data_IF_937262315217
#
_entry.id   IF_937262315217
#
_cell.length_a   1.000
_cell.length_b   1.000
_cell.length_c   1.000
_cell.angle_alpha   90.00
_cell.angle_beta   90.00
_cell.angle_gamma   90.00
#
_symmetry.space_group_name_H-M   'P 1'
#
loop_
_entity.id
_entity.type
_entity.pdbx_description
1 polymer ?
#
# COMPACT_ATOMS: atom_id res chain seq x y z
N UNK A 1 -17.85 -20.18 1.25
CA UNK A 1 -16.55 -19.34 1.53
C UNK A 1 -15.66 -19.20 -0.46
N UNK A 2 -15.92 -20.00 -1.27
CA UNK A 2 -15.43 -20.40 -2.51
C UNK A 2 -15.00 -19.23 -3.18
N UNK A 3 -15.69 -18.47 -3.07
CA UNK A 3 -15.39 -16.94 -4.04
C UNK A 3 -14.38 -16.10 -3.78
N UNK A 4 -14.94 -16.02 -1.94
CA UNK A 4 -13.80 -15.35 -1.12
C UNK A 4 -12.53 -15.53 -1.32
N UNK A 5 -12.35 -17.06 -1.30
CA UNK A 5 -11.18 -17.50 -1.25
C UNK A 5 -10.57 -17.29 -2.78
N UNK A 6 -11.10 -17.89 -3.88
CA UNK A 6 -10.21 -17.67 -5.08
C UNK A 6 -10.46 -16.29 -5.47
N UNK A 7 -11.02 -15.33 -5.36
CA UNK A 7 -9.92 -13.47 -5.34
C UNK A 7 -9.06 -13.45 -4.61
N UNK A 8 -9.21 -13.93 -3.29
CA UNK A 8 -7.92 -13.84 -2.29
C UNK A 8 -6.53 -14.18 -3.16
N UNK A 9 -6.47 -15.61 -3.81
CA UNK A 9 -5.91 -16.21 -4.09
C UNK A 9 -5.33 -15.81 -5.43
N UNK A 10 -6.22 -15.16 -5.82
CA UNK A 10 -5.74 -14.18 -7.79
C UNK A 10 -4.99 -13.63 -6.98
N UNK A 11 -5.37 -12.58 -5.87
CA UNK A 11 -4.81 -11.61 -6.25
C UNK A 11 -3.21 -11.28 -4.82
N UNK A 12 -3.10 -12.77 -4.35
CA UNK A 12 -1.88 -12.59 -3.45
C UNK A 12 -1.15 -13.22 -4.77
N UNK A 13 -1.32 -14.31 -5.86
CA UNK A 13 -0.75 -14.65 -6.81
C UNK A 13 -0.08 -13.34 -7.75
N UNK A 14 -0.76 -12.00 -7.96
CA UNK A 14 -0.87 -10.90 -8.88
C UNK A 14 -0.05 -10.14 -8.25
N UNK A 15 0.46 -9.77 -6.50
CA UNK A 15 1.34 -9.41 -5.81
C UNK A 15 1.95 -9.84 -5.82
N UNK A 16 2.19 -11.64 -5.50
CA UNK A 16 3.94 -12.06 -5.60
C UNK A 16 4.24 -11.76 -6.78
N UNK A 17 3.75 -11.99 -7.94
CA UNK A 17 4.18 -11.47 -9.09
C UNK A 17 5.00 -9.99 -9.52
N UNK A 18 4.19 -9.27 -9.54
CA UNK A 18 4.51 -7.77 -8.94
C UNK A 18 5.68 -7.19 -8.03
N UNK A 19 5.66 -8.04 -7.08
CA UNK A 19 7.01 -7.43 -6.07
C UNK A 19 7.71 -8.59 -6.51
N UNK A 20 7.95 -9.71 -7.27
CA UNK A 20 9.29 -10.24 -7.68
C UNK A 20 9.86 -9.03 -9.33
N UNK A 21 8.86 -8.79 -9.65
CA UNK A 21 8.87 -7.82 -11.39
C UNK A 21 9.64 -6.31 -10.33
N UNK A 22 9.05 -5.41 -9.68
CA UNK A 22 9.88 -4.83 -8.25
C UNK A 22 11.71 -5.09 -8.17
N UNK A 23 11.56 -6.50 -7.61
CA UNK A 23 13.00 -6.55 -6.95
C UNK A 23 13.66 -6.65 -8.54
N UNK A 24 13.07 -7.24 -9.50
CA UNK A 24 13.84 -6.99 -10.42
C UNK A 24 14.31 -5.97 -11.10
N UNK A 25 13.39 -5.16 -11.13
CA UNK A 25 13.70 -3.82 -11.35
C UNK A 25 14.72 -2.87 -10.63
N UNK A 26 14.52 -3.16 -9.39
CA UNK A 26 15.54 -2.77 -8.28
C UNK A 26 17.04 -2.89 -9.02
N UNK A 27 16.99 -4.52 -8.95
CA UNK A 27 18.18 -5.08 -9.68
C UNK A 27 18.97 -4.45 -10.74
N UNK A 28 18.00 -4.04 -11.66
CA UNK A 28 18.25 -3.64 -13.32
C UNK A 28 18.50 -1.80 -12.89
N UNK A 29 18.56 -1.06 -12.01
CA UNK A 29 18.35 -0.03 -12.04
C UNK A 29 19.70 0.08 -10.71
N UNK A 30 20.39 -1.18 -10.48
CA UNK A 30 21.60 -1.30 -9.49
C UNK A 30 21.24 -0.72 -8.47
N UNK A 31 20.46 -0.57 -7.94
CA UNK A 31 20.09 0.08 -6.25
C UNK A 31 21.13 -0.45 -5.26
N UNK A 32 21.26 -1.66 -5.13
CA UNK A 32 21.88 -2.94 -4.91
C UNK A 32 23.30 -2.80 -4.34
N UNK A 33 23.86 -2.09 -5.64
CA UNK A 33 25.35 -1.77 -5.60
C UNK A 33 25.93 -0.96 -5.66
N UNK A 34 26.95 -0.10 -5.26
CA UNK A 34 28.18 0.97 -4.83
C UNK A 34 28.41 0.47 -5.78
N UNK A 35 29.00 1.25 -6.59
CA UNK A 35 30.40 0.96 -7.43
C UNK A 35 30.99 2.23 -6.84
N UNK A 36 32.32 1.65 -6.24
CA UNK A 36 33.33 2.30 -5.52
C UNK A 36 33.40 3.58 -6.45
N UNK A 37 34.19 3.65 -7.71
CA UNK A 37 34.62 4.29 -8.25
C UNK A 37 33.23 5.26 -9.69
N UNK A 38 32.37 5.40 -9.37
CA UNK A 38 31.05 5.80 -10.83
C UNK A 38 31.17 7.22 -10.27
N UNK A 39 31.81 8.21 -11.06
CA UNK A 39 31.09 9.13 -11.22
C UNK A 39 29.93 9.98 -11.08
N UNK A 40 29.88 10.97 -10.19
CA UNK A 40 28.44 11.18 -10.04
C UNK A 40 27.43 11.52 -11.13
N UNK A 41 26.52 11.47 -12.02
CA UNK A 41 25.57 10.92 -12.37
C UNK A 41 24.61 11.27 -12.07
N UNK A 42 23.88 12.11 -12.77
CA UNK A 42 22.01 12.46 -12.61
C UNK A 42 21.21 11.75 -13.61
N UNK A 43 21.02 10.44 -13.06
CA UNK A 43 20.12 9.50 -13.57
C UNK A 43 18.89 9.90 -13.07
N UNK A 44 18.04 10.15 -13.29
CA UNK A 44 16.28 10.55 -13.03
C UNK A 44 15.51 9.47 -13.29
N UNK A 45 15.76 8.31 -14.20
CA UNK A 45 14.93 7.85 -15.16
C UNK A 45 14.21 6.80 -13.87
N UNK A 46 15.23 6.31 -12.97
CA UNK A 46 14.49 4.97 -11.85
C UNK A 46 14.12 5.57 -11.30
N UNK A 47 13.87 7.08 -10.79
CA UNK A 47 13.07 7.68 -9.96
C UNK A 47 11.57 8.03 -10.69
N UNK A 48 11.75 8.94 -12.00
CA UNK A 48 10.53 8.88 -12.58
C UNK A 48 9.89 7.27 -12.82
N UNK A 49 10.32 6.07 -13.05
CA UNK A 49 9.79 5.12 -12.87
C UNK A 49 9.74 4.48 -12.03
N UNK A 50 10.23 4.50 -10.86
CA UNK A 50 9.33 4.51 -9.60
C UNK A 50 8.09 5.33 -9.00
N UNK A 51 8.58 6.87 -9.53
CA UNK A 51 6.89 7.14 -9.40
C UNK A 51 5.62 7.06 -10.01
N UNK A 52 6.01 6.91 -11.74
CA UNK A 52 5.01 5.92 -12.22
C UNK A 52 4.46 4.60 -11.45
N UNK A 53 5.65 3.37 -10.58
CA UNK A 53 5.32 2.70 -10.27
C UNK A 53 4.22 2.82 -9.14
N UNK A 54 4.53 3.68 -8.15
CA UNK A 54 3.49 4.04 -7.30
C UNK A 54 2.30 4.38 -7.46
N UNK A 55 1.95 5.41 -8.87
CA UNK A 55 0.72 5.90 -9.28
C UNK A 55 -0.11 5.01 -9.59
N UNK A 56 0.57 3.52 -10.38
CA UNK A 56 0.19 2.40 -10.68
C UNK A 56 -1.05 1.62 -9.61
N UNK A 57 0.16 1.60 -8.52
CA UNK A 57 0.13 0.83 -7.34
C UNK A 57 -1.32 1.68 -6.39
N UNK A 58 -1.43 3.20 -7.05
CA UNK A 58 -2.44 3.81 -6.22
C UNK A 58 -3.97 3.53 -6.78
N UNK A 59 -3.78 3.23 -7.78
CA UNK A 59 -4.78 2.89 -9.23
C UNK A 59 -5.33 1.52 -8.99
N UNK A 60 -4.26 0.37 -8.40
CA UNK A 60 -4.35 -0.81 -8.15
C UNK A 60 -5.72 -0.74 -6.74
N UNK A 61 -5.12 -0.08 -5.65
CA UNK A 61 -5.76 0.07 -4.74
C UNK A 61 -7.06 0.49 -4.58
N UNK A 62 -6.71 1.59 -5.94
CA UNK A 62 -8.77 2.35 -5.92
C UNK A 62 -9.39 1.39 -6.27
N UNK A 63 -8.88 0.73 -7.37
CA UNK A 63 -10.06 -0.41 -7.96
C UNK A 63 -9.86 -1.50 -7.31
N UNK A 64 -9.13 -1.77 -6.14
CA UNK A 64 -10.05 -3.39 -4.93
C UNK A 64 -10.58 -2.34 -4.34
N UNK A 65 -10.58 -1.00 -3.87
CA UNK A 65 -11.28 -0.57 -3.13
C UNK A 65 -12.98 -0.62 -3.95
N UNK A 66 -13.18 -0.24 -5.28
CA UNK A 66 -14.18 -0.03 -6.59
C UNK A 66 -14.74 -1.31 -6.01
N UNK A 67 -13.99 -2.50 -6.37
CA UNK A 67 -14.01 -3.72 -6.51
C UNK A 67 -15.35 -4.37 -5.47
N UNK A 68 -14.64 -4.27 -4.49
CA UNK A 68 -14.92 -4.50 -2.87
C UNK A 68 -16.53 -3.79 -2.43
N UNK A 69 -16.67 -2.43 -2.63
CA UNK A 69 -17.58 -2.48 -2.47
C UNK A 69 -18.96 -2.92 -3.79
N UNK A 70 -18.37 -2.74 -4.46
CA UNK A 70 -19.57 -3.43 -5.72
C UNK A 70 -19.96 -5.06 -5.36
N UNK A 71 -18.95 -5.33 -5.13
CA UNK A 71 -18.93 -7.65 -4.51
C UNK A 71 -19.95 -7.00 -3.08
N UNK A 72 -19.92 -6.27 -2.28
CA UNK A 72 -20.35 -5.91 -1.14
C UNK A 72 -22.34 -5.42 -1.36
N UNK A 73 -22.29 -4.79 -2.22
CA UNK A 73 -23.22 -4.20 -3.08
C UNK A 73 -24.37 -5.39 -3.82
N UNK A 74 -23.34 -6.15 -4.22
CA UNK A 74 -24.34 -7.23 -5.14
C UNK A 74 -24.38 -8.43 -4.56
N UNK A 75 -23.24 -8.56 -3.24
CA UNK A 75 -24.26 -9.75 -2.38
C UNK A 75 -25.14 -9.89 -1.56
N UNK A 76 -25.39 -7.97 -1.19
CA UNK A 76 -26.64 -7.19 -0.44
C UNK A 76 -27.58 -7.52 -1.15
N UNK A 77 -27.41 -7.27 -2.37
CA UNK A 77 -28.82 -7.14 -3.64
C UNK A 77 -29.50 -8.39 -3.65
N UNK A 78 -28.53 -9.67 -3.61
CA UNK A 78 -28.92 -11.06 -3.80
C UNK A 78 -28.95 -11.63 -2.87
N UNK A 79 -28.23 -12.20 -2.03
CA UNK A 79 -28.58 -12.10 -0.44
C UNK A 79 -29.24 -11.62 0.41
N UNK A 80 -29.16 -10.23 0.85
CA UNK A 80 -30.02 -9.81 1.54
C UNK A 80 -31.24 -10.06 1.67
N UNK A 81 -32.16 -10.25 1.00
CA UNK A 81 -33.39 -11.31 1.13
C UNK A 81 -33.48 -12.15 1.67
N UNK A 82 -32.50 -12.81 2.29
CA UNK A 82 -32.45 -13.94 3.28
C UNK A 82 -32.19 -13.58 4.35
N UNK A 83 -31.59 -12.65 4.61
CA UNK A 83 -31.33 -11.54 6.09
C UNK A 83 -33.53 -11.02 6.44
N UNK A 84 -33.98 -10.38 5.49
CA UNK A 84 -34.79 -9.95 5.72
C UNK A 84 -36.12 -11.24 6.42
N UNK A 85 -36.17 -12.39 5.34
CA UNK A 85 -36.97 -13.29 5.98
C UNK A 85 -36.37 -14.55 6.90
N UNK A 86 -35.29 -14.80 7.36
CA UNK A 86 -34.74 -14.80 8.80
C UNK A 86 -35.14 -14.06 9.92
N UNK A 87 -35.11 -12.70 9.83
CA UNK A 87 -35.23 -12.00 10.86
C UNK A 87 -36.84 -12.19 11.28
N UNK A 88 -37.38 -13.06 11.58
CA UNK A 88 -38.57 -13.05 13.00
C UNK A 88 -38.12 -13.05 13.68
N UNK A 89 -37.94 -12.25 14.81
CA UNK A 89 -37.43 -12.29 16.04
C UNK A 89 -38.29 -13.72 16.78
N UNK A 90 -37.77 -14.40 16.85
CA UNK A 90 -38.29 -15.76 17.59
C UNK A 90 -38.69 -15.34 19.21
N UNK A 91 -39.80 -15.39 19.08
CA UNK A 91 -40.62 -14.59 20.36
C UNK A 91 -39.96 -15.88 21.42
N UNK A 92 -39.10 -15.23 22.50
CA UNK A 92 -39.24 -15.35 23.69
C UNK A 92 -40.56 -15.50 24.10
N UNK A 93 -41.75 -15.97 24.19
CA UNK A 93 -42.68 -16.40 25.15
C UNK A 93 -42.87 -17.68 24.55
N UNK A 94 -42.32 -18.64 25.68
CA UNK A 94 -43.11 -19.90 26.27
C UNK A 94 -44.10 -19.70 27.02
N UNK A 95 -45.58 -19.83 27.13
CA UNK A 95 -46.66 -19.92 27.48
C UNK A 95 -47.86 -19.47 26.33
N UNK A 96 -48.61 -20.61 26.07
CA UNK A 96 -50.14 -20.24 26.09
C UNK A 96 -51.22 -19.09 25.44
N UNK A 97 -51.56 -19.37 24.08
CA UNK A 97 -53.00 -20.05 23.96
C UNK A 97 -53.43 -20.15 23.06
N UNK A 98 -54.25 -21.55 22.58
CA UNK A 98 -54.42 -21.63 21.09
C UNK A 98 -55.66 -20.66 20.93
N UNK A 99 -56.05 -20.15 19.63
CA UNK A 99 -56.54 -19.59 18.97
C UNK A 99 -57.21 -19.99 17.60
N UNK A 100 -57.81 -20.75 17.23
CA UNK A 100 -57.83 -21.12 15.80
C UNK A 100 -58.70 -20.27 15.07
N UNK A 101 -58.22 -19.24 14.28
CA UNK A 101 -58.94 -18.77 13.15
C UNK A 101 -57.57 -17.45 12.53
N UNK A 102 -56.96 -17.67 11.44
CA UNK A 102 -56.58 -16.90 9.99
C UNK A 102 -55.41 -17.51 9.63
N UNK A 103 -55.42 -18.17 9.03
CA UNK A 103 -54.49 -17.94 7.82
C UNK A 103 -52.64 -18.26 8.17
N UNK A 104 -52.01 -19.49 8.10
CA UNK A 104 -50.64 -19.53 7.16
C UNK A 104 -50.42 -18.50 6.17
N UNK A 105 -49.22 -17.71 6.89
CA UNK A 105 -48.26 -17.10 5.99
C UNK A 105 -47.49 -18.28 5.82
N UNK A 106 -47.80 -19.35 5.30
CA UNK A 106 -46.72 -20.64 4.67
C UNK A 106 -45.31 -19.65 4.95
N UNK A 107 -44.52 -20.39 5.89
CA UNK A 107 -42.87 -20.22 5.56
C UNK A 107 -43.09 -20.25 3.95
N UNK A 108 -42.29 -19.94 3.21
CA UNK A 108 -42.46 -20.29 1.59
C UNK A 108 -41.68 -21.94 1.56
N UNK A 109 -42.44 -22.85 1.08
CA UNK A 109 -42.65 -24.23 0.64
C UNK A 109 -40.76 -24.72 0.20
N UNK A 110 -40.01 -23.55 -0.18
CA UNK A 110 -39.02 -23.30 -0.87
C UNK A 110 -38.03 -22.81 0.56
N UNK A 111 -38.32 -22.60 1.58
CA UNK A 111 -37.24 -22.62 2.72
C UNK A 111 -37.45 -23.74 3.94
N UNK A 112 -37.59 -24.60 3.44
CA UNK A 112 -37.87 -25.95 3.84
C UNK A 112 -36.57 -26.43 3.18
N UNK A 113 -35.94 -26.59 2.06
CA UNK A 113 -34.97 -26.79 1.20
C UNK A 113 -34.45 -25.32 1.20
N UNK A 114 -33.87 -25.09 2.02
CA UNK A 114 -32.22 -24.53 2.13
C UNK A 114 -31.49 -25.48 2.27
N UNK A 115 -30.80 -25.97 0.63
CA UNK A 115 -29.50 -27.30 1.31
C UNK A 115 -28.57 -26.85 1.79
N UNK A 116 -28.33 -25.85 1.73
CA UNK A 116 -27.14 -24.86 2.58
C UNK A 116 -27.39 -25.60 4.08
N UNK A 117 -28.28 -25.21 4.65
CA UNK A 117 -29.04 -25.46 6.00
C UNK A 117 -28.76 -26.56 6.25
N UNK A 118 -29.35 -27.19 5.53
CA UNK A 118 -29.66 -28.91 5.82
C UNK A 118 -28.22 -29.59 5.91
N UNK A 119 -27.30 -29.56 4.93
CA UNK A 119 -26.12 -29.89 4.58
C UNK A 119 -25.05 -29.39 5.47
N UNK A 120 -25.01 -28.42 5.39
CA UNK A 120 -23.74 -27.52 6.17
C UNK A 120 -24.55 -26.50 6.95
N UNK A 121 -24.65 -26.41 7.90
CA UNK A 121 -25.48 -25.27 9.13
C UNK A 121 -24.37 -24.22 9.51
N UNK A 122 -23.05 -25.13 9.35
CA UNK A 122 -21.96 -23.84 9.91
C UNK A 122 -21.67 -23.01 8.88
N UNK A 123 -21.75 -23.36 7.68
CA UNK A 123 -21.57 -22.29 6.41
C UNK A 123 -22.60 -21.63 5.94
N UNK A 124 -23.89 -21.77 6.72
CA UNK A 124 -25.02 -21.18 6.34
C UNK A 124 -25.47 -19.92 7.57
N UNK A 125 -24.44 -21.02 8.46
CA UNK A 125 -24.34 -19.45 9.72
C UNK A 125 -23.02 -18.49 9.61
N UNK A 126 -22.26 -19.03 9.07
CA UNK A 126 -21.01 -17.90 8.37
C UNK A 126 -21.60 -16.83 7.45
N UNK A 127 -22.46 -17.21 6.28
CA UNK A 127 -23.04 -16.96 5.00
C UNK A 127 -23.91 -15.64 6.26
N UNK A 128 -24.88 -16.03 6.94
CA UNK A 128 -25.48 -15.18 7.97
C UNK A 128 -24.76 -13.93 8.36
N UNK A 129 -23.79 -13.87 9.26
CA UNK A 129 -23.20 -13.45 10.08
C UNK A 129 -22.11 -12.51 9.00
N UNK A 130 -22.26 -12.93 7.71
CA UNK A 130 -20.71 -12.13 6.65
C UNK A 130 -22.11 -11.07 6.19
N UNK A 131 -23.34 -11.58 5.75
CA UNK A 131 -24.56 -10.35 5.41
C UNK A 131 -24.61 -9.58 5.96
N UNK A 132 -24.72 -9.97 7.81
CA UNK A 132 -24.71 -9.04 8.85
C UNK A 132 -24.34 -8.41 9.07
N UNK A 133 -23.03 -8.44 9.00
CA UNK A 133 -21.70 -7.28 9.09
C UNK A 133 -21.70 -6.60 7.41
N UNK A 134 -22.30 -6.86 6.69
CA UNK A 134 -22.59 -6.68 5.68
C UNK A 134 -23.35 -5.53 5.50
N UNK A 135 -24.25 -6.09 6.16
CA UNK A 135 -25.87 -4.69 6.33
C UNK A 135 -25.38 -3.48 7.43
N UNK A 136 -24.69 -3.89 8.65
CA UNK A 136 -24.53 -2.71 9.54
C UNK A 136 -22.90 -1.82 9.87
N UNK A 137 -22.36 -2.52 8.74
CA UNK A 137 -20.96 -1.60 8.52
C UNK A 137 -21.28 -0.86 7.28
N UNK A 138 -22.03 -1.36 6.29
CA UNK A 138 -22.57 0.02 5.54
C UNK A 138 -21.70 -0.09 4.11
N UNK A 139 -21.08 0.82 4.10
CA UNK A 139 -19.52 0.88 3.11
C UNK A 139 -18.20 0.35 3.59
N UNK A 140 -18.39 0.25 4.61
CA UNK A 140 -17.11 0.17 5.69
C UNK A 140 -16.95 -1.59 5.60
N UNK A 141 -16.78 -2.35 4.80
CA UNK A 141 -16.55 -4.16 4.92
C UNK A 141 -15.11 -4.01 4.70
N UNK A 142 -14.77 -4.95 5.06
CA UNK A 142 -13.20 -5.69 5.00
C UNK A 142 -13.38 -7.07 4.15
N UNK A 143 -14.17 -7.63 3.40
CA UNK A 143 -14.10 -8.69 2.63
C UNK A 143 -12.66 -9.06 2.04
N UNK A 144 -12.14 -7.81 1.46
CA UNK A 144 -10.54 -7.85 0.57
C UNK A 144 -9.46 -7.29 1.65
N UNK A 145 -10.09 -6.96 2.61
CA UNK A 145 -8.78 -6.70 3.76
C UNK A 145 -7.40 -7.38 3.99
N UNK A 146 -7.29 -8.62 3.45
CA UNK A 146 -5.87 -9.64 3.00
C UNK A 146 -5.22 -8.40 1.62
N UNK A 147 -6.30 -8.45 0.49
CA UNK A 147 -5.48 -8.40 -0.58
C UNK A 147 -5.63 -6.46 -0.83
N UNK A 148 -5.76 -5.88 0.28
CA UNK A 148 -6.24 -4.85 0.07
C UNK A 148 -4.49 -4.30 1.40
N UNK A 149 -4.11 -5.32 1.95
CA UNK A 149 -3.31 -4.95 3.20
C UNK A 149 -1.67 -5.37 1.57
N UNK A 150 -2.11 -6.38 1.53
CA UNK A 150 -1.00 -6.76 -0.08
C UNK A 150 -1.04 -5.86 -0.92
N UNK A 151 -1.81 -5.20 -1.23
CA UNK A 151 -1.04 -3.47 -2.06
C UNK A 151 -0.85 -2.47 -1.23
N UNK A 152 -1.19 -2.28 -0.07
CA UNK A 152 -0.49 -1.67 0.44
C UNK A 152 1.08 -1.43 0.59
N UNK A 153 1.40 -3.02 0.93
CA UNK A 153 2.91 -3.12 1.37
C UNK A 153 3.47 -3.22 0.09
N UNK A 154 2.55 -3.45 -1.84
CA UNK A 154 3.38 -3.27 -2.37
C UNK A 154 3.32 -2.07 -3.04
N UNK A 155 2.74 -0.90 -2.79
CA UNK A 155 2.97 0.52 -2.20
C UNK A 155 4.27 0.81 -1.72
N UNK A 156 4.50 0.38 -0.35
CA UNK A 156 5.35 0.78 0.17
C UNK A 156 6.81 0.40 -0.32
N UNK A 157 6.53 -0.83 -0.74
CA UNK A 157 7.81 -1.40 -1.64
C UNK A 157 8.03 -0.57 -3.14
N UNK A 158 7.32 0.28 -3.62
CA UNK A 158 7.64 1.32 -4.54
C UNK A 158 8.13 2.71 -4.32
N UNK A 159 7.53 2.71 -2.98
CA UNK A 159 7.73 4.32 -2.03
C UNK A 159 9.40 4.14 -1.76
N UNK A 160 9.62 2.78 -1.45
CA UNK A 160 10.97 2.55 -0.92
C UNK A 160 12.12 2.30 -1.96
N UNK A 161 11.60 1.84 -3.55
CA UNK A 161 12.32 2.04 -4.26
C UNK A 161 12.68 3.35 -5.07
N UNK A 162 11.89 4.36 -5.09
CA UNK A 162 11.83 5.80 -5.34
C UNK A 162 12.64 6.86 -4.31
N UNK A 163 12.41 6.42 -2.93
CA UNK A 163 13.63 6.52 -1.92
C UNK A 163 15.32 5.96 -2.34
N UNK A 164 14.90 4.84 -2.38
CA UNK A 164 16.75 4.38 -2.78
C UNK A 164 17.36 5.03 -4.24
N UNK A 165 15.90 5.26 -5.17
CA UNK A 165 16.90 5.99 -6.06
C UNK A 165 17.67 7.39 -6.32
N UNK A 166 16.74 8.29 -5.19
CA UNK A 166 17.35 9.15 -4.92
C UNK A 166 18.49 9.25 -3.98
N UNK A 167 18.46 8.38 -2.81
CA UNK A 167 19.23 8.52 -1.86
C UNK A 167 20.94 7.74 -1.95
N UNK A 168 20.57 6.86 -2.78
CA UNK A 168 21.73 6.25 -3.42
C UNK A 168 22.93 7.16 -4.27
N UNK A 169 22.15 8.02 -4.84
CA UNK A 169 23.43 9.13 -4.95
C UNK A 169 23.89 9.65 -4.62
N UNK A 170 23.17 10.36 -3.16
CA UNK A 170 23.75 11.02 -1.96
C UNK A 170 24.80 10.10 -1.33
N UNK A 171 23.93 8.84 -0.93
CA UNK A 171 25.26 8.36 -0.56
C UNK A 171 26.55 8.09 -0.97
N UNK A 172 26.75 7.63 -2.35
CA UNK A 172 27.74 7.49 -3.27
C UNK A 172 28.78 8.12 -2.92
N UNK A 173 28.11 9.46 -3.11
CA UNK A 173 28.90 10.76 -2.73
C UNK A 173 29.79 10.86 -1.75
N UNK A 174 28.89 10.62 -0.27
CA UNK A 174 29.21 10.81 0.50
C UNK A 174 30.68 9.84 1.32
N UNK A 175 30.64 8.52 0.09
CA UNK A 175 31.38 7.55 0.93
C UNK A 175 32.84 7.86 0.07
N UNK A 176 33.02 9.33 -1.16
CA UNK A 176 34.02 9.07 -2.00
C UNK A 176 34.72 10.32 -0.50
N UNK A 177 34.00 10.92 0.44
CA UNK A 177 34.80 12.04 1.01
C UNK A 177 35.50 11.18 1.87
N UNK A 178 35.40 10.08 2.15
CA UNK A 178 36.12 9.46 3.62
C UNK A 178 37.39 8.90 2.97
N UNK A 179 37.34 8.54 1.61
CA UNK A 179 38.41 8.65 0.86
C UNK A 179 39.23 10.09 0.25
N UNK A 180 39.14 10.96 0.24
CA UNK A 180 39.21 12.43 0.08
C UNK A 180 41.16 12.87 1.13
N UNK A 181 42.10 13.01 0.59
CA UNK A 181 43.32 13.76 1.48
C UNK A 181 42.72 14.50 1.97
N UNK A 182 41.74 15.52 1.67
CA UNK A 182 41.83 16.75 2.57
C UNK A 182 41.06 16.23 3.86
N UNK A 183 40.22 15.03 4.07
CA UNK A 183 39.62 14.12 5.19
C UNK A 183 40.72 13.51 5.80
N UNK A 184 41.31 12.44 4.91
CA UNK A 184 41.91 11.85 5.08
C UNK A 184 43.72 11.75 5.69
N UNK A 185 44.15 13.12 6.10
CA UNK A 185 45.53 13.76 6.16
C UNK A 185 45.44 14.04 7.74
N UNK A 186 44.59 13.75 8.46
CA UNK A 186 44.73 14.31 9.70
C UNK A 186 45.40 12.48 10.90
N UNK A 187 46.14 12.01 10.07
CA UNK A 187 46.46 10.67 10.65
C UNK A 187 48.36 10.56 10.94
N UNK A 188 48.64 11.21 12.49
CA UNK A 188 49.44 11.54 13.35
C UNK A 188 50.99 11.95 12.27
N UNK A 189 51.15 13.22 13.14
CA UNK A 189 52.65 13.74 13.73
C UNK A 189 53.20 14.60 12.68
N UNK A 190 52.51 15.06 11.90
CA UNK A 190 53.50 16.81 11.41
C UNK A 190 52.44 18.27 11.75
N UNK A 191 52.35 18.60 12.66
CA UNK A 191 51.76 19.74 12.93
C UNK A 191 52.46 20.98 13.77
N UNK A 192 53.73 20.97 13.73
CA UNK A 192 55.03 21.80 13.92
C UNK A 192 55.43 22.93 13.31
N UNK A 193 55.63 22.30 11.93
CA UNK A 193 56.28 23.61 10.84
C UNK A 193 55.16 23.90 9.60
N UNK A 194 53.70 23.33 9.25
CA UNK A 194 53.70 23.52 7.82
C UNK A 194 52.16 24.24 8.59
N UNK A 195 52.38 25.01 7.04
CA UNK A 195 51.08 26.25 7.09
C UNK A 195 49.55 25.77 7.56
N UNK A 196 49.45 26.90 8.30
CA UNK A 196 47.69 26.91 8.63
C UNK A 196 46.72 26.53 7.70
N UNK A 197 46.00 25.33 7.54
CA UNK A 197 45.29 24.83 6.70
C UNK A 197 44.74 26.05 6.18
N UNK A 198 44.79 26.29 4.05
CA UNK A 198 43.91 27.29 3.52
C UNK A 198 42.32 26.57 3.61
N UNK A 199 42.07 27.77 4.45
CA UNK A 199 40.15 27.33 4.41
C UNK A 199 39.83 28.42 3.34
N UNK A 200 39.21 27.57 2.04
CA UNK A 200 38.58 28.29 0.93
C UNK A 200 37.70 28.68 0.99
N UNK A 201 37.01 29.97 0.52
CA UNK A 201 35.74 30.60 1.29
C UNK A 201 34.45 29.60 -0.07
N UNK A 202 35.13 28.71 -0.90
CA UNK A 202 34.56 28.03 -1.38
C UNK A 202 33.67 26.52 -0.82
N UNK A 203 32.36 26.11 -1.20
CA UNK A 203 32.27 24.81 -0.94
C UNK A 203 32.87 23.98 -1.62
N UNK A 204 33.23 22.60 -1.11
CA UNK A 204 33.82 21.52 -1.74
C UNK A 204 33.24 20.87 -2.64
N UNK A 205 33.77 20.13 -3.71
CA UNK A 205 32.96 19.81 -5.09
C UNK A 205 31.73 19.04 -4.82
N UNK A 206 31.78 18.15 -3.84
CA UNK A 206 30.90 16.92 -3.10
C UNK A 206 29.66 17.95 -2.43
N UNK A 207 29.73 18.85 -1.65
CA UNK A 207 28.92 19.78 -2.05
C UNK A 207 28.14 20.43 -2.75
N UNK A 208 28.74 20.84 -3.61
CA UNK A 208 27.89 22.11 -4.84
C UNK A 208 27.07 20.53 -5.22
N UNK A 209 27.86 19.26 -5.88
CA UNK A 209 27.14 18.82 -6.57
C UNK A 209 25.59 17.74 -5.85
N UNK A 210 25.98 17.53 -4.53
CA UNK A 210 24.59 17.11 -3.92
C UNK A 210 23.70 18.67 -3.67
N UNK A 211 24.29 19.64 -3.50
CA UNK A 211 23.33 20.51 -3.44
C UNK A 211 22.67 21.11 -4.59
N UNK A 212 23.44 21.19 -6.05
CA UNK A 212 22.24 20.59 -6.89
C UNK A 212 21.54 19.61 -7.82
N UNK A 213 21.64 18.32 -7.33
CA UNK A 213 21.10 17.71 -7.50
C UNK A 213 19.96 17.46 -6.38
N UNK A 214 19.66 17.91 -5.52
CA UNK A 214 18.69 17.99 -4.57
C UNK A 214 18.02 19.42 -4.97
N UNK A 215 18.62 20.66 -5.75
CA UNK A 215 17.84 21.53 -6.16
C UNK A 215 16.84 21.08 -7.59
N UNK A 216 17.62 20.24 -8.26
CA UNK A 216 17.09 19.29 -9.43
C UNK A 216 15.47 18.76 -9.07
N UNK A 217 15.81 18.01 -7.98
CA UNK A 217 14.43 16.89 -7.66
C UNK A 217 13.46 17.38 -7.91
N UNK A 218 12.87 18.94 -7.31
CA UNK A 218 11.28 19.44 -7.11
C UNK A 218 11.18 19.61 -8.46
N UNK A 219 12.09 19.92 -10.16
CA UNK A 219 11.72 19.97 -11.03
C UNK A 219 11.11 18.71 -11.94
N UNK A 220 11.63 17.40 -11.22
CA UNK A 220 11.30 15.81 -11.47
C UNK A 220 10.19 15.23 -11.16
N UNK A 221 9.70 16.04 -9.86
CA UNK A 221 8.23 15.72 -9.27
C UNK A 221 7.23 16.64 -10.01
N UNK A 222 7.58 17.93 -10.32
CA UNK A 222 6.46 18.79 -11.18
C UNK A 222 5.47 18.06 -12.06
N UNK A 223 6.26 17.27 -13.26
CA UNK A 223 5.39 16.40 -13.82
C UNK A 223 3.98 15.86 -12.79
N UNK A 224 4.21 15.53 -12.11
CA UNK A 224 2.85 14.21 -11.59
C UNK A 224 2.44 14.72 -10.13
N UNK A 225 2.72 16.18 -9.76
CA UNK A 225 2.20 16.99 -9.10
C UNK A 225 1.14 17.52 -9.69
N UNK A 226 1.38 18.16 -11.07
CA UNK A 226 0.49 18.93 -11.97
C UNK A 226 -0.02 18.55 -12.55
N UNK A 227 -0.64 16.92 -12.81
CA UNK A 227 -1.47 16.15 -13.53
C UNK A 227 -2.79 15.83 -12.18
N UNK A 228 -3.02 16.26 -11.31
CA UNK A 228 -4.09 15.63 -10.36
C UNK A 228 -4.02 14.50 -10.38
N UNK A 229 -3.56 13.67 -10.41
CA UNK A 229 -3.83 12.59 -10.14
C UNK A 229 -4.55 11.55 -8.84
N UNK A 230 -5.56 11.42 -8.63
CA UNK A 230 -5.99 11.16 -7.67
C UNK A 230 -5.78 9.48 -7.17
N UNK A 231 -5.12 8.89 -8.17
CA UNK A 231 -4.77 7.79 -7.90
C UNK A 231 -2.81 7.82 -6.99
N UNK A 232 -2.32 8.57 -7.89
CA UNK A 232 -1.08 9.08 -7.42
C UNK A 232 -1.44 9.81 -6.04
N UNK A 233 -2.20 10.65 -5.52
CA UNK A 233 -2.24 11.19 -4.37
C UNK A 233 -2.87 10.09 -3.07
N UNK A 234 -3.61 9.15 -4.01
CA UNK A 234 -4.12 8.31 -2.86
C UNK A 234 -3.14 7.17 -2.40
N UNK A 235 -1.86 6.78 -3.75
CA UNK A 235 -1.12 5.95 -3.21
C UNK A 235 0.35 6.77 -2.38
N UNK A 236 0.20 8.12 -2.49
CA UNK A 236 0.96 8.86 -1.62
C UNK A 236 0.38 8.55 -0.26
N UNK A 237 -1.10 9.08 -0.13
CA UNK A 237 -1.31 9.24 1.71
C UNK A 237 -1.13 7.46 1.63
N UNK A 238 -1.59 6.33 1.05
CA UNK A 238 -1.11 5.19 1.47
C UNK A 238 0.23 4.74 1.74
N UNK A 239 1.33 5.52 1.23
CA UNK A 239 2.91 5.03 1.35
C UNK A 239 3.10 5.80 2.43
N UNK A 240 3.71 5.01 3.72
CA UNK A 240 4.03 5.86 4.46
C UNK A 240 5.93 5.68 3.97
N UNK A 241 6.22 7.06 3.92
CA UNK A 241 8.09 7.39 3.76
C UNK A 241 8.39 6.06 4.44
N UNK A 242 10.23 6.18 4.67
CA UNK A 242 10.80 5.28 5.27
C UNK A 242 10.88 6.15 6.61
N UNK A 243 11.42 7.94 6.61
CA UNK A 243 11.15 8.56 8.00
C UNK A 243 9.75 9.19 7.32
N UNK A 244 8.57 8.81 8.60
CA UNK A 244 7.35 9.72 8.29
C UNK A 244 7.64 11.12 8.91
N UNK A 245 7.21 12.13 8.98
CA UNK A 245 7.54 13.02 9.94
C UNK A 245 6.58 12.61 11.26
N UNK A 246 7.34 12.92 12.50
CA UNK A 246 6.56 12.44 13.55
C UNK A 246 5.00 13.20 13.70
N UNK A 247 3.59 13.06 14.25
CA UNK A 247 2.65 13.20 13.96
C UNK A 247 2.71 13.95 15.60
N UNK A 248 3.34 15.36 15.21
CA UNK A 248 3.76 16.44 15.67
C UNK A 248 3.78 17.83 15.25
N UNK A 249 4.74 17.64 13.90
CA UNK A 249 5.37 19.11 13.38
C UNK A 249 3.61 19.60 12.45
N UNK A 250 2.77 19.75 12.32
CA UNK A 250 1.63 20.77 11.96
C UNK A 250 1.92 22.08 12.13
N UNK A 251 2.53 22.79 11.48
CA UNK A 251 2.54 24.51 11.79
C UNK A 251 1.72 25.04 10.53
#
# INVERSE_FOLDING_TARGET
GGLLGALQALFSKYVSDFSNALQSIRKKCRLEDLPSDSHFQEDWAAFQNAIRIIATCGELLRQCGDLEQQLANRILSTAGKFLSESYRPCSLSGFQERSPDKQSHLKSPWQEYCYLQQESPAEYTALLETLYTLKEKGTSHNLLSASRSAFTRLNQMAHQLAFDSVFLRIKQQLLLVAKMESWSASGAGEILTDDLPNFSLTPLEYISNIGQYIMSLPLHLEPFVTQEDAALELALHAGRLPFPPEPGDEV
#
